data_IF_934034636876
#
_entry.id   IF_934034636876
#
_cell.length_a   1.000
_cell.length_b   1.000
_cell.length_c   1.000
_cell.angle_alpha   90.00
_cell.angle_beta   90.00
_cell.angle_gamma   90.00
#
_symmetry.space_group_name_H-M   'P 1'
#
loop_
_entity.id
_entity.type
_entity.pdbx_description
1 polymer ?
#
# COMPACT_ATOMS: atom_id res chain seq x y z
N UNK A 1 -3.34 -0.81 -4.55
CA UNK A 1 -2.06 0.10 -4.04
C UNK A 1 -0.77 0.00 -4.01
N UNK A 2 -0.31 0.70 -5.10
CA UNK A 2 1.23 0.33 -5.23
C UNK A 2 2.06 1.69 -4.01
N UNK A 3 2.96 1.15 -3.37
CA UNK A 3 3.77 2.25 -2.72
C UNK A 3 5.20 2.05 -3.05
N UNK A 4 5.71 2.97 -3.83
CA UNK A 4 7.30 3.18 -3.92
C UNK A 4 7.77 3.98 -2.82
N UNK A 5 9.10 4.26 -2.78
CA UNK A 5 9.87 5.08 -1.60
C UNK A 5 11.30 5.19 -2.18
N UNK A 6 11.65 6.31 -1.79
CA UNK A 6 13.15 6.79 -2.06
C UNK A 6 12.80 7.04 -4.18
N UNK A 7 11.91 7.08 -4.51
CA UNK A 7 12.08 7.56 -5.81
C UNK A 7 11.15 8.98 -5.74
N UNK A 8 12.14 10.20 -6.86
CA UNK A 8 11.38 10.97 -7.06
C UNK A 8 11.32 10.91 -8.60
N UNK A 9 10.21 12.38 -8.82
CA UNK A 9 10.11 12.08 -10.26
C UNK A 9 9.62 11.36 -11.13
N UNK A 10 8.43 10.91 -10.75
CA UNK A 10 7.43 9.50 -11.40
C UNK A 10 7.17 10.15 -12.38
N UNK A 11 7.38 9.40 -13.76
CA UNK A 11 6.45 9.87 -14.89
C UNK A 11 5.76 8.91 -15.42
N UNK A 12 6.05 7.69 -15.05
CA UNK A 12 4.46 7.15 -15.32
C UNK A 12 4.95 5.44 -14.53
N UNK A 13 4.01 4.95 -14.61
CA UNK A 13 3.79 3.39 -13.77
C UNK A 13 2.93 2.76 -14.60
N UNK A 14 2.99 1.35 -15.09
CA UNK A 14 2.01 0.45 -15.85
C UNK A 14 2.12 -0.91 -15.48
N UNK A 15 0.71 -1.53 -15.84
CA UNK A 15 1.08 -3.30 -15.71
C UNK A 15 1.32 -3.31 -17.01
N UNK A 16 2.36 -4.27 -17.11
CA UNK A 16 2.74 -4.86 -18.57
C UNK A 16 2.75 -6.38 -18.37
N UNK A 17 2.15 -7.07 -19.45
CA UNK A 17 1.94 -9.03 -19.77
C UNK A 17 3.39 -9.17 -19.54
N UNK A 18 3.96 -10.32 -19.22
CA UNK A 18 5.35 -11.10 -19.04
C UNK A 18 5.69 -11.92 -17.83
N UNK A 19 6.82 -13.17 -18.21
CA UNK A 19 6.96 -14.24 -17.30
C UNK A 19 8.38 -12.78 -16.44
N UNK A 20 8.92 -13.83 -15.58
CA UNK A 20 9.72 -13.07 -14.91
C UNK A 20 11.03 -12.93 -15.70
N UNK A 21 11.07 -13.08 -16.40
CA UNK A 21 12.63 -12.95 -17.66
C UNK A 21 12.16 -12.38 -18.90
N UNK A 22 10.81 -12.03 -18.62
CA UNK A 22 10.53 -11.33 -20.45
C UNK A 22 9.75 -9.77 -20.09
N UNK A 23 9.98 -9.02 -21.60
CA UNK A 23 9.05 -8.06 -20.84
C UNK A 23 7.74 -8.07 -22.27
N UNK A 24 6.91 -7.66 -22.29
CA UNK A 24 5.46 -7.25 -22.76
C UNK A 24 4.99 -5.76 -22.63
N UNK A 25 3.48 -6.05 -23.89
CA UNK A 25 2.97 -4.83 -23.83
C UNK A 25 2.53 -4.15 -22.81
N UNK A 26 2.16 -2.85 -22.63
CA UNK A 26 1.61 -2.49 -21.55
C UNK A 26 -0.30 -2.35 -21.53
N UNK A 27 -0.79 -2.85 -20.48
CA UNK A 27 -2.20 -3.32 -20.45
C UNK A 27 -2.91 -2.24 -19.63
N UNK A 28 -2.21 -2.13 -18.18
CA UNK A 28 -2.73 -0.86 -17.81
C UNK A 28 -2.04 0.24 -17.30
N UNK A 29 -2.56 1.44 -17.54
CA UNK A 29 -1.65 2.83 -17.05
C UNK A 29 -2.36 2.94 -15.31
N UNK A 30 -1.37 3.46 -14.59
CA UNK A 30 -1.54 3.85 -13.01
C UNK A 30 -1.38 4.88 -13.18
N UNK A 31 -1.07 5.87 -14.13
CA UNK A 31 -0.46 7.18 -13.94
C UNK A 31 -0.83 8.53 -14.86
N UNK A 32 -2.17 7.39 -15.45
CA UNK A 32 -2.98 8.49 -16.52
C UNK A 32 -4.42 9.15 -16.21
N UNK A 33 -5.05 9.95 -16.89
CA UNK A 33 -6.18 10.59 -15.73
C UNK A 33 -7.08 9.89 -15.17
N UNK A 34 -7.07 9.86 -13.69
CA UNK A 34 -7.74 9.12 -12.71
C UNK A 34 -6.69 8.82 -11.72
N UNK A 35 -5.59 8.83 -11.80
CA UNK A 35 -4.36 8.53 -10.70
C UNK A 35 -3.68 10.07 -10.65
N UNK A 36 -3.40 10.37 -9.45
CA UNK A 36 -2.78 11.77 -9.07
C UNK A 36 -1.08 11.46 -8.99
N UNK A 37 0.46 11.88 -9.16
CA UNK A 37 1.34 11.88 -9.36
C UNK A 37 1.68 12.53 -8.07
N UNK A 38 1.57 10.79 -7.27
CA UNK A 38 2.12 10.83 -5.61
C UNK A 38 1.90 9.08 -5.04
N UNK A 39 2.97 9.14 -4.30
CA UNK A 39 2.98 7.85 -3.63
C UNK A 39 2.06 7.67 -2.12
N UNK A 40 1.24 7.11 -1.35
CA UNK A 40 0.87 5.44 -2.33
C UNK A 40 -0.14 5.82 -3.91
N UNK A 41 0.05 5.03 -4.77
CA UNK A 41 -0.66 5.17 -5.79
C UNK A 41 -2.09 4.24 -5.77
N UNK A 42 -3.15 4.80 -6.00
CA UNK A 42 -4.63 4.14 -5.30
C UNK A 42 -5.53 4.01 -6.42
N UNK A 43 -6.47 2.95 -7.00
CA UNK A 43 -7.49 3.28 -7.76
C UNK A 43 -8.15 1.93 -8.15
N UNK A 44 -9.26 1.86 -8.99
CA UNK A 44 -9.96 0.44 -9.26
C UNK A 44 -10.13 0.31 -9.96
N UNK A 45 -9.70 -1.10 -11.03
CA UNK A 45 -9.50 -1.21 -13.07
C UNK A 45 -10.66 -2.49 -12.27
N UNK A 46 -11.66 -2.25 -13.40
CA UNK A 46 -12.34 -3.65 -14.08
C UNK A 46 -11.61 -4.69 -14.86
N UNK A 47 -11.51 -6.04 -14.32
CA UNK A 47 -10.82 -7.19 -15.24
C UNK A 47 -11.94 -8.19 -16.36
N UNK A 48 -11.61 -8.46 -16.99
CA UNK A 48 -12.20 -9.36 -17.60
C UNK A 48 -11.22 -11.17 -17.38
N UNK A 49 -12.06 -12.10 -17.72
CA UNK A 49 -11.50 -13.58 -17.68
C UNK A 49 -10.21 -13.85 -17.58
N UNK A 50 -10.07 -13.14 -19.27
CA UNK A 50 -8.22 -13.45 -19.20
C UNK A 50 -7.48 -12.87 -18.39
N UNK A 51 -7.69 -11.35 -18.32
CA UNK A 51 -6.92 -10.62 -17.19
C UNK A 51 -7.11 -11.24 -16.19
N UNK A 52 -8.08 -11.89 -15.38
CA UNK A 52 -7.85 -12.46 -14.15
C UNK A 52 -7.22 -13.92 -14.47
N UNK A 53 -6.86 -14.33 -15.33
CA UNK A 53 -6.70 -15.82 -15.40
C UNK A 53 -4.69 -15.19 -15.80
N UNK A 54 -4.14 -14.13 -15.92
CA UNK A 54 -3.17 -13.54 -16.66
C UNK A 54 -2.68 -13.44 -15.01
N UNK A 55 -3.83 -12.37 -14.00
CA UNK A 55 -3.21 -12.31 -12.99
C UNK A 55 -3.16 -13.50 -11.63
N UNK A 56 -3.85 -14.29 -12.22
CA UNK A 56 -3.85 -15.48 -11.20
C UNK A 56 -2.31 -16.93 -11.92
N UNK A 57 -1.89 -16.41 -13.01
CA UNK A 57 -1.01 -17.06 -13.22
C UNK A 57 0.59 -16.24 -13.14
N UNK A 58 0.58 -15.23 -12.53
CA UNK A 58 1.55 -14.74 -12.50
C UNK A 58 2.39 -13.82 -13.64
N UNK A 59 1.42 -13.57 -14.80
CA UNK A 59 1.95 -12.97 -15.91
C UNK A 59 1.76 -11.69 -15.76
N UNK A 60 1.41 -11.28 -15.11
CA UNK A 60 1.96 -9.33 -15.56
C UNK A 60 3.04 -8.96 -14.27
N UNK A 61 3.57 -8.21 -14.55
CA UNK A 61 4.34 -7.27 -13.92
C UNK A 61 3.87 -5.46 -13.63
N UNK A 62 4.51 -5.09 -12.91
CA UNK A 62 4.57 -3.76 -12.60
C UNK A 62 5.85 -2.71 -12.55
N UNK A 63 5.60 -1.71 -14.07
CA UNK A 63 7.23 -1.07 -14.34
C UNK A 63 6.73 0.53 -13.39
N UNK A 64 7.91 0.89 -13.03
CA UNK A 64 7.85 2.37 -12.34
C UNK A 64 8.60 3.10 -13.36
N UNK A 65 8.81 4.50 -13.36
CA UNK A 65 9.57 5.28 -14.67
C UNK A 65 9.46 6.26 -13.90
N UNK A 66 10.82 7.02 -13.93
CA UNK A 66 10.70 8.23 -13.85
C UNK A 66 11.62 9.52 -14.74
N UNK A 67 11.97 10.20 -14.56
CA UNK A 67 12.75 11.75 -15.62
C UNK A 67 14.10 10.70 -15.54
N UNK A 68 14.83 10.08 -15.04
CA UNK A 68 16.29 9.62 -15.00
C UNK A 68 16.43 8.38 -15.83
N UNK A 69 15.55 7.58 -15.07
CA UNK A 69 15.06 6.20 -15.97
C UNK A 69 13.95 5.65 -16.65
N UNK A 70 13.81 6.93 -17.90
CA UNK A 70 12.25 6.63 -18.64
C UNK A 70 12.33 5.38 -19.34
N UNK A 71 13.24 4.40 -19.32
CA UNK A 71 12.93 2.96 -19.34
C UNK A 71 12.47 1.89 -18.12
N UNK A 72 12.40 2.52 -17.49
CA UNK A 72 11.67 2.17 -16.22
C UNK A 72 12.96 2.07 -15.06
N UNK A 73 13.02 2.22 -13.86
CA UNK A 73 13.41 2.47 -12.75
C UNK A 73 13.85 1.31 -11.95
N UNK A 74 12.38 0.75 -11.55
CA UNK A 74 11.74 -0.61 -10.87
C UNK A 74 10.90 -1.24 -11.26
N UNK A 75 10.88 -2.70 -11.22
CA UNK A 75 9.87 -3.43 -11.93
C UNK A 75 9.81 -4.67 -10.47
N UNK A 76 8.57 -4.95 -10.19
CA UNK A 76 8.08 -6.11 -9.40
C UNK A 76 6.63 -6.85 -10.34
N UNK A 77 7.61 -8.23 -10.08
CA UNK A 77 6.61 -9.32 -10.77
C UNK A 77 5.19 -9.29 -9.94
N UNK A 78 3.90 -9.95 -10.37
CA UNK A 78 2.67 -9.81 -9.64
C UNK A 78 2.85 -11.19 -9.37
N UNK A 79 2.40 -12.05 -8.45
CA UNK A 79 2.00 -13.24 -8.17
C UNK A 79 0.84 -13.08 -7.37
N UNK A 80 0.04 -14.11 -7.70
CA UNK A 80 -1.18 -14.57 -6.71
C UNK A 80 -0.52 -15.07 -5.79
N UNK A 81 -0.84 -13.75 -4.22
CA UNK A 81 -0.58 -14.56 -3.11
C UNK A 81 -1.93 -15.29 -2.49
N UNK A 82 -1.31 -16.31 -2.32
CA UNK A 82 -2.49 -17.58 -1.98
C UNK A 82 -2.94 -16.68 -0.18
N UNK A 83 -2.85 -16.00 0.44
CA UNK A 83 -3.11 -15.84 1.30
C UNK A 83 -4.50 -16.50 2.07
N UNK A 84 -4.46 -17.44 2.62
CA UNK A 84 -5.92 -17.78 3.72
C UNK A 84 -6.38 -17.02 4.26
N UNK A 85 -7.43 -15.97 4.19
CA UNK A 85 -7.66 -15.10 5.19
C UNK A 85 -7.33 -13.95 5.05
N UNK A 86 -7.44 -13.24 4.24
CA UNK A 86 -7.22 -11.59 4.35
C UNK A 86 -8.55 -10.84 5.03
N UNK A 87 -8.49 -10.09 6.23
CA UNK A 87 -8.57 -9.51 7.43
C UNK A 87 -8.83 -7.94 7.07
N UNK A 88 -9.55 -7.39 5.83
CA UNK A 88 -9.81 -6.27 6.47
C UNK A 88 -10.11 -5.29 6.99
N UNK A 89 -9.65 -4.14 7.55
CA UNK A 89 -10.40 -3.23 8.57
C UNK A 89 -9.96 -1.71 8.63
N UNK A 90 -10.90 -1.38 9.01
CA UNK A 90 -10.93 0.43 8.99
C UNK A 90 -10.58 0.57 10.91
N UNK A 91 -10.14 1.62 10.13
CA UNK A 91 -9.67 2.20 11.68
C UNK A 91 -10.43 3.57 11.97
N UNK A 92 -10.95 3.96 13.00
CA UNK A 92 -11.69 5.39 13.16
C UNK A 92 -11.33 5.50 14.80
N UNK A 93 -11.60 6.97 14.62
CA UNK A 93 -11.52 7.45 15.73
C UNK A 93 -12.84 6.85 16.98
N UNK A 94 -13.96 6.78 16.09
CA UNK A 94 -15.41 6.47 16.70
C UNK A 94 -15.01 4.58 17.16
N UNK A 95 -14.29 4.22 16.89
CA UNK A 95 -13.77 2.59 17.62
C UNK A 95 -13.22 2.55 18.71
N UNK A 96 -12.49 3.48 19.27
CA UNK A 96 -11.71 4.21 20.24
C UNK A 96 -12.68 3.73 21.75
N UNK A 97 -12.41 3.57 22.37
CA UNK A 97 -13.32 3.04 23.73
C UNK A 97 -12.34 3.87 25.13
N UNK A 98 -13.13 5.31 25.31
CA UNK A 98 -13.91 5.59 24.78
C UNK A 98 -13.89 6.49 23.39
N UNK A 99 -14.76 6.95 22.82
CA UNK A 99 -14.67 7.47 21.31
C UNK A 99 -13.91 8.42 21.41
N UNK A 100 -12.86 8.77 20.25
CA UNK A 100 -12.32 10.08 20.19
C UNK A 100 -12.93 10.96 18.95
N UNK A 101 -13.12 12.38 19.34
CA UNK A 101 -13.03 12.92 17.99
C UNK A 101 -12.18 13.31 16.88
N UNK A 102 -11.20 12.99 15.92
CA UNK A 102 -10.69 13.04 14.84
C UNK A 102 -11.00 12.69 13.89
N UNK A 103 -10.37 13.50 12.80
CA UNK A 103 -10.43 13.27 11.18
C UNK A 103 -9.08 11.92 11.07
N UNK A 104 -8.07 11.67 12.05
CA UNK A 104 -7.51 10.77 11.56
C UNK A 104 -8.01 9.16 11.41
N UNK A 105 -7.79 8.53 10.45
CA UNK A 105 -8.20 7.23 9.91
C UNK A 105 -7.39 6.21 9.10
N UNK A 106 -7.59 5.07 9.45
CA UNK A 106 -6.98 4.43 8.20
C UNK A 106 -6.91 2.69 7.84
N UNK A 107 -6.64 2.30 6.96
CA UNK A 107 -6.83 1.00 6.68
C UNK A 107 -6.07 0.02 7.20
N UNK A 108 -6.68 -0.78 7.70
CA UNK A 108 -5.51 -2.30 7.82
C UNK A 108 -5.66 -3.60 6.93
N UNK A 109 -4.73 -4.08 5.90
CA UNK A 109 -4.96 -5.76 5.28
C UNK A 109 -4.27 -6.56 6.21
N UNK A 110 -4.70 -7.29 6.97
CA UNK A 110 -4.32 -8.69 7.43
C UNK A 110 -4.21 -9.97 6.65
N UNK A 111 -3.46 -10.18 6.26
CA UNK A 111 -3.32 -12.29 5.68
C UNK A 111 -2.23 -13.28 6.53
N UNK A 112 -3.23 -13.81 6.16
CA UNK A 112 -2.40 -15.40 7.45
C UNK A 112 -1.52 -15.88 6.08
N UNK A 113 -0.80 -16.51 6.39
CA UNK A 113 0.58 -17.38 5.11
C UNK A 113 -0.98 -18.68 5.33
N UNK A 114 -0.22 -19.77 4.10
CA UNK A 114 -1.09 -20.81 3.85
C UNK A 114 -1.04 -21.82 5.19
N UNK A 115 0.15 -21.72 5.18
CA UNK A 115 1.11 -22.66 6.89
C UNK A 115 0.10 -21.84 8.16
N UNK A 116 -0.37 -21.08 8.23
CA UNK A 116 -0.73 -20.99 9.10
C UNK A 116 -0.21 -20.09 10.43
N UNK A 117 1.04 -19.76 9.96
CA UNK A 117 1.94 -20.01 11.12
C UNK A 117 2.43 -18.31 11.27
N UNK A 118 2.07 -17.70 10.48
CA UNK A 118 2.73 -16.20 9.90
C UNK A 118 1.27 -15.16 9.40
N UNK A 119 1.89 -13.84 10.39
CA UNK A 119 1.08 -13.05 10.15
C UNK A 119 1.02 -12.11 9.33
N UNK A 120 1.04 -11.16 8.08
CA UNK A 120 1.93 -10.32 7.44
C UNK A 120 0.32 -9.49 7.26
N UNK A 121 1.18 -7.75 7.63
CA UNK A 121 -0.33 -6.78 7.49
C UNK A 121 0.45 -5.54 7.18
N UNK A 122 -0.40 -4.90 6.21
CA UNK A 122 0.00 -3.78 5.96
C UNK A 122 -0.98 -2.68 6.60
N UNK A 123 -0.36 -1.57 7.74
CA UNK A 123 -1.73 -0.59 7.86
C UNK A 123 -1.19 0.65 7.25
N UNK A 124 -2.37 1.40 6.68
CA UNK A 124 -2.39 3.03 6.42
C UNK A 124 -2.62 3.58 7.00
N UNK A 125 -2.42 4.82 7.72
CA UNK A 125 -3.00 5.88 8.11
C UNK A 125 -3.13 7.19 7.85
N UNK A 126 -4.00 8.12 7.77
CA UNK A 126 -4.30 9.48 7.14
C UNK A 126 -4.69 10.51 8.46
N UNK A 127 -4.19 11.79 8.45
CA UNK A 127 -4.51 12.88 9.27
C UNK A 127 -3.96 12.56 11.02
N UNK A 128 -3.10 11.28 10.83
CA UNK A 128 -2.08 11.44 12.39
C UNK A 128 -0.44 11.87 12.64
N UNK A 129 -0.09 12.06 13.05
CA UNK A 129 0.93 12.46 13.54
C UNK A 129 1.66 12.44 14.62
N UNK A 130 2.84 12.03 14.92
CA UNK A 130 3.48 11.36 15.75
C UNK A 130 3.04 10.11 16.64
N UNK A 131 2.91 9.02 15.50
CA UNK A 131 2.85 7.62 15.53
C UNK A 131 3.55 7.19 16.30
N UNK A 132 3.59 6.72 17.61
CA UNK A 132 4.83 6.18 18.05
C UNK A 132 4.77 4.26 18.52
N UNK A 133 3.57 3.20 17.91
CA UNK A 133 3.51 1.94 18.06
C UNK A 133 2.18 2.03 17.36
N UNK A 134 2.22 0.60 16.78
CA UNK A 134 1.11 0.21 16.60
C UNK A 134 1.04 -1.02 16.79
N UNK A 135 -0.15 -1.66 17.47
CA UNK A 135 -0.32 -2.68 18.04
C UNK A 135 -1.64 -3.62 17.63
N UNK A 136 -1.91 -5.06 17.75
CA UNK A 136 -3.04 -5.92 17.34
C UNK A 136 -3.75 -6.32 18.92
N UNK A 137 -5.15 -5.62 18.90
CA UNK A 137 -5.81 -6.60 20.50
C UNK A 137 -6.49 -7.79 20.19
N UNK A 138 -6.48 -8.33 21.18
CA UNK A 138 -7.96 -9.19 21.32
C UNK A 138 -8.78 -8.91 21.94
N UNK A 139 -10.11 -8.47 21.62
CA UNK A 139 -11.73 -8.17 22.06
C UNK A 139 -12.58 -7.95 21.07
N UNK A 140 -13.74 -7.89 21.54
CA UNK A 140 -14.81 -7.45 21.07
C UNK A 140 -14.93 -6.16 20.25
N UNK A 141 -16.09 -5.74 19.35
CA UNK A 141 -15.97 -4.63 18.78
C UNK A 141 -16.77 -3.86 19.62
N UNK A 142 -15.60 -2.19 20.11
CA UNK A 142 -16.47 -1.52 20.76
C UNK A 142 -15.85 -1.46 22.31
N UNK A 143 -14.93 -2.99 22.62
CA UNK A 143 -14.11 -2.88 24.00
C UNK A 143 -12.55 -2.43 23.51
N UNK A 144 -12.18 -2.61 24.94
CA UNK A 144 -10.84 -2.56 25.25
C UNK A 144 -10.52 -3.69 25.52
N UNK A 145 -9.77 -4.37 24.54
CA UNK A 145 -9.44 -5.69 24.25
C UNK A 145 -7.99 -5.69 24.84
N UNK A 146 -7.26 -7.13 25.48
CA UNK A 146 -6.00 -7.43 25.77
C UNK A 146 -5.08 -7.16 24.46
N UNK A 147 -4.24 -7.24 25.01
CA UNK A 147 -3.08 -6.60 23.74
C UNK A 147 -2.77 -7.92 23.50
N UNK A 148 -2.51 -8.41 21.94
CA UNK A 148 -2.64 -9.85 21.30
C UNK A 148 -1.09 -9.73 20.81
N UNK A 149 -0.45 -8.59 20.25
CA UNK A 149 1.01 -8.77 19.57
C UNK A 149 1.32 -7.20 19.32
N UNK A 150 2.67 -6.63 19.63
CA UNK A 150 2.83 -6.07 19.09
C UNK A 150 3.38 -5.73 17.45
N UNK A 151 2.87 -4.39 16.55
CA UNK A 151 3.67 -4.10 15.27
C UNK A 151 5.13 -3.88 15.37
N UNK A 152 6.18 -4.50 15.47
CA UNK A 152 7.35 -3.57 16.13
C UNK A 152 7.33 -2.90 14.36
N UNK A 153 8.18 -1.47 14.54
CA UNK A 153 8.82 -1.06 13.68
C UNK A 153 10.65 -1.42 12.56
N UNK A 154 10.71 -2.21 13.88
CA UNK A 154 12.05 -3.47 13.39
C UNK A 154 11.81 -3.95 12.46
N UNK A 155 10.57 -4.55 11.90
CA UNK A 155 10.65 -5.07 10.44
C UNK A 155 10.42 -3.85 9.55
N UNK A 156 12.44 -3.86 9.12
CA UNK A 156 12.29 -2.73 8.03
C UNK A 156 11.11 -3.22 6.63
N UNK A 157 10.27 -2.52 6.82
CA UNK A 157 9.33 -2.13 5.46
C UNK A 157 8.13 -1.37 5.52
N UNK A 158 7.33 -1.89 6.75
CA UNK A 158 6.07 -1.84 6.79
C UNK A 158 5.28 -1.07 7.41
N UNK A 159 5.38 -0.41 8.47
CA UNK A 159 4.30 0.32 9.07
C UNK A 159 4.81 1.73 8.52
N UNK A 160 4.06 2.58 7.76
CA UNK A 160 4.00 4.01 7.27
C UNK A 160 2.72 4.40 7.78
N UNK A 161 3.22 5.74 8.12
CA UNK A 161 2.07 6.92 8.49
C UNK A 161 2.58 8.04 7.43
N UNK A 162 1.69 8.00 6.29
CA UNK A 162 2.13 9.18 5.38
C UNK A 162 2.22 10.45 5.95
N UNK A 163 3.22 11.01 5.88
CA UNK A 163 3.36 12.48 5.63
C UNK A 163 2.62 13.05 4.63
N UNK A 164 1.78 13.88 4.28
CA UNK A 164 1.60 14.99 3.40
C UNK A 164 2.53 16.48 4.59
N UNK A 165 3.65 16.28 3.92
CA UNK A 165 4.45 18.06 3.69
C UNK A 165 4.40 18.43 2.34
N UNK A 166 3.59 19.34 2.36
CA UNK A 166 3.50 20.20 0.99
C UNK A 166 4.99 21.25 1.22
N UNK A 167 5.54 21.07 0.21
CA UNK A 167 7.29 22.23 0.03
C UNK A 167 6.51 23.32 0.92
N UNK A 168 7.39 23.69 2.06
CA UNK A 168 7.56 24.97 1.98
C UNK A 168 8.52 25.63 1.08
N UNK A 169 7.98 26.67 0.26
CA UNK A 169 8.58 27.77 -0.24
C UNK A 169 9.66 28.68 0.40
N UNK A 170 10.97 28.37 0.12
CA UNK A 170 11.99 29.21 1.16
C UNK A 170 12.27 30.21 -0.29
N UNK A 171 11.38 31.40 0.73
CA UNK A 171 12.02 32.89 0.35
C UNK A 171 12.81 33.36 0.72
N UNK A 172 13.77 33.73 -0.40
CA UNK A 172 15.30 34.75 0.41
C UNK A 172 14.92 35.90 0.05
N UNK A 173 14.74 36.43 1.43
CA UNK A 173 15.07 38.05 1.80
C UNK A 173 16.33 38.56 0.35
N UNK A 174 16.01 39.60 -0.31
CA UNK A 174 17.57 39.94 -0.52
C UNK A 174 18.12 41.19 0.42
#
# INVERSE_FOLDING_TARGET
KVTVEDIDNIVGAHFHTGPITGTGPVVFDILEPGFGPGSPLEGTITLNAAQVAAFTSGGYYINVHTTEFPAGEIRGQVFPVSVAGDYPTTLLGSNEVPPVSTNANGFALISINETQTELHYTVTVTDINNVRGAHIHLGAPGENGQLSTICSPQARHWVRATRFQAPLLLHRPT
#
